data_IF_585230811062
#
_entry.id   IF_585230811062
#
_cell.length_a   1.000
_cell.length_b   1.000
_cell.length_c   1.000
_cell.angle_alpha   90.00
_cell.angle_beta   90.00
_cell.angle_gamma   90.00
#
_symmetry.space_group_name_H-M   'P 1'
#
loop_
_entity.id
_entity.type
_entity.pdbx_description
1 polymer ?
#
# COMPACT_ATOMS: atom_id res chain seq x y z
N UNK A 1 12.00 -27.94 -23.16
CA UNK A 1 13.65 -27.42 -23.03
C UNK A 1 14.04 -27.01 -24.52
N UNK A 2 14.43 -25.95 -24.54
CA UNK A 2 14.76 -25.51 -25.80
C UNK A 2 16.05 -24.64 -24.92
N UNK A 3 17.08 -24.96 -25.26
CA UNK A 3 18.73 -24.31 -24.73
C UNK A 3 18.79 -22.93 -24.35
N UNK A 4 18.97 -22.81 -23.39
CA UNK A 4 19.46 -21.62 -22.52
C UNK A 4 18.54 -20.05 -22.47
N UNK A 5 17.23 -19.99 -23.14
CA UNK A 5 16.76 -19.07 -22.42
C UNK A 5 15.78 -19.15 -21.29
N UNK A 6 15.86 -19.42 -20.60
CA UNK A 6 15.01 -18.89 -19.19
C UNK A 6 14.80 -17.74 -18.98
N UNK A 7 13.20 -17.21 -19.34
CA UNK A 7 12.86 -16.14 -19.64
C UNK A 7 12.49 -16.56 -17.94
N UNK A 8 13.11 -15.33 -17.03
CA UNK A 8 13.10 -14.80 -15.82
C UNK A 8 11.57 -14.21 -15.54
N UNK A 9 10.59 -14.92 -15.55
CA UNK A 9 9.67 -13.84 -15.14
C UNK A 9 9.49 -14.00 -13.39
N UNK A 10 9.70 -12.65 -12.90
CA UNK A 10 9.96 -11.96 -12.05
C UNK A 10 8.64 -12.66 -11.35
N UNK A 11 9.39 -13.01 -10.31
CA UNK A 11 8.10 -13.60 -8.91
C UNK A 11 7.85 -12.78 -8.51
N UNK A 12 6.52 -12.44 -8.87
CA UNK A 12 5.39 -11.62 -8.19
C UNK A 12 5.31 -11.76 -6.96
N UNK A 13 5.56 -10.38 -6.35
CA UNK A 13 5.37 -10.10 -4.54
C UNK A 13 4.47 -8.97 -4.26
N UNK A 14 3.81 -10.11 -3.00
CA UNK A 14 2.99 -9.47 -2.18
C UNK A 14 3.43 -7.88 -2.57
N UNK A 15 2.00 -6.98 -2.80
CA UNK A 15 1.81 -5.56 -2.71
C UNK A 15 1.48 -4.67 -1.25
N UNK A 16 0.99 -4.81 -0.29
CA UNK A 16 0.91 -5.10 0.64
C UNK A 16 1.99 -5.07 1.85
N UNK A 17 2.99 -4.22 1.63
CA UNK A 17 4.00 -4.56 2.55
C UNK A 17 4.11 -3.32 3.14
N UNK A 18 4.66 -2.83 4.34
CA UNK A 18 5.05 -2.09 5.27
C UNK A 18 6.03 -0.74 4.45
N UNK A 19 5.93 0.08 4.60
CA UNK A 19 5.98 1.49 3.50
C UNK A 19 5.74 2.08 2.24
N UNK A 20 4.89 0.88 1.41
CA UNK A 20 4.28 1.78 0.65
C UNK A 20 3.27 2.77 1.15
N UNK A 21 3.32 3.19 -0.44
CA UNK A 21 2.29 4.69 0.25
C UNK A 21 0.83 3.97 -0.91
N UNK A 22 0.06 4.12 -0.36
CA UNK A 22 -1.56 4.00 -1.21
C UNK A 22 -2.59 4.90 -0.86
N UNK A 23 -3.15 5.01 -1.56
CA UNK A 23 -4.81 5.63 -1.97
C UNK A 23 -6.10 5.61 -1.36
N UNK A 24 -6.52 6.15 -0.33
CA UNK A 24 -7.77 5.43 0.73
C UNK A 24 -8.62 5.92 -0.59
N UNK A 25 -9.38 4.86 -1.19
CA UNK A 25 -10.56 4.72 -1.89
C UNK A 25 -11.91 5.48 -1.41
N UNK A 26 -11.89 4.84 -0.13
CA UNK A 26 -13.64 5.09 0.63
C UNK A 26 -13.30 5.57 2.02
N UNK A 27 -14.89 5.67 2.65
CA UNK A 27 -14.84 5.89 3.86
C UNK A 27 -14.62 7.69 4.18
N UNK A 28 -14.38 7.61 5.47
CA UNK A 28 -14.16 8.81 6.23
C UNK A 28 -13.03 9.95 5.43
N UNK A 29 -12.01 8.84 5.11
CA UNK A 29 -10.26 9.31 4.91
C UNK A 29 -10.41 8.92 2.99
N UNK A 30 -11.21 8.88 2.56
CA UNK A 30 -11.13 9.11 1.40
C UNK A 30 -10.43 10.03 0.39
N UNK A 31 -9.63 9.69 -0.88
CA UNK A 31 -8.69 10.75 -1.48
C UNK A 31 -7.82 10.88 -0.77
N UNK A 32 -7.10 11.03 0.57
CA UNK A 32 -5.83 10.78 1.74
C UNK A 32 -4.87 9.87 0.78
N UNK A 33 -3.58 10.12 0.58
CA UNK A 33 -2.63 9.16 0.67
C UNK A 33 -2.11 8.67 2.41
N UNK A 34 -1.69 8.11 2.59
CA UNK A 34 -1.32 7.10 3.37
C UNK A 34 0.11 6.11 3.01
N UNK A 35 0.63 5.45 4.19
CA UNK A 35 1.81 4.85 4.54
C UNK A 35 0.94 3.13 5.01
N UNK A 36 1.66 2.19 4.42
CA UNK A 36 1.05 0.87 5.15
C UNK A 36 2.19 0.96 6.29
N UNK A 37 1.98 0.71 7.75
CA UNK A 37 2.65 0.64 8.54
C UNK A 37 2.99 -0.95 8.88
N UNK A 38 1.87 -1.78 8.83
CA UNK A 38 1.20 -3.39 8.73
C UNK A 38 0.42 -3.72 8.03
N UNK A 39 0.45 -5.12 7.73
CA UNK A 39 0.01 -5.57 6.51
C UNK A 39 -0.65 -6.85 7.57
N UNK A 40 -1.77 -7.09 7.28
CA UNK A 40 -2.50 -8.46 7.93
C UNK A 40 -3.49 -9.47 7.00
N UNK A 41 -2.23 -10.10 5.97
CA UNK A 41 -2.85 -10.96 4.87
C UNK A 41 -3.68 -11.83 5.20
N UNK A 42 -3.56 -12.09 6.73
CA UNK A 42 -5.03 -13.45 6.67
C UNK A 42 -6.02 -13.17 7.47
N UNK A 43 -5.80 -11.61 7.73
CA UNK A 43 -6.76 -10.58 8.89
C UNK A 43 -6.05 -11.04 10.23
N UNK A 44 -7.26 -10.62 10.92
CA UNK A 44 -7.04 -10.47 12.52
C UNK A 44 -8.01 -10.75 13.14
N UNK A 45 -8.10 -11.22 14.76
CA UNK A 45 -9.21 -11.44 15.35
C UNK A 45 -10.64 -10.55 15.13
N UNK A 46 -10.19 -9.28 15.07
CA UNK A 46 -11.42 -8.36 15.23
C UNK A 46 -11.68 -8.21 13.62
N UNK A 47 -11.03 -8.56 12.50
CA UNK A 47 -11.40 -8.75 10.90
C UNK A 47 -11.03 -10.17 10.16
N UNK A 48 -11.10 -10.81 9.96
CA UNK A 48 -11.30 -12.11 9.36
C UNK A 48 -10.89 -11.57 8.24
N UNK A 49 -11.17 -10.83 7.19
CA UNK A 49 -10.52 -10.16 5.98
C UNK A 49 -9.29 -9.30 5.87
N UNK A 50 -8.55 -9.76 5.10
CA UNK A 50 -6.96 -8.97 4.73
C UNK A 50 -7.00 -7.45 4.79
N UNK A 51 -6.11 -6.96 5.59
CA UNK A 51 -6.45 -5.48 5.77
C UNK A 51 -5.09 -4.70 6.07
N UNK A 52 -4.73 -3.72 6.41
CA UNK A 52 -3.97 -3.07 6.60
C UNK A 52 -4.52 -1.80 7.62
N UNK A 53 -3.42 -1.54 8.56
CA UNK A 53 -2.49 -0.12 9.71
C UNK A 53 -1.97 0.76 8.51
N UNK A 54 -2.57 1.56 8.28
CA UNK A 54 -2.13 2.52 7.37
C UNK A 54 -2.25 4.17 8.49
N UNK A 55 -0.99 4.52 8.21
CA UNK A 55 -0.84 6.08 8.43
C UNK A 55 -1.14 7.27 7.40
N UNK A 56 -1.70 8.42 7.29
CA UNK A 56 -2.44 9.12 6.56
C UNK A 56 -1.82 10.55 7.06
N UNK A 57 -2.19 11.17 6.14
CA UNK A 57 -1.83 13.41 6.28
C UNK A 57 -3.47 13.42 6.40
N UNK A 58 -4.08 14.18 7.11
CA UNK A 58 -5.43 14.76 7.04
C UNK A 58 -5.62 16.24 6.51
N UNK A 59 -4.83 16.54 6.94
CA UNK A 59 -4.74 18.12 5.59
C UNK A 59 -3.45 17.92 5.07
N UNK A 60 -3.20 18.52 4.40
CA UNK A 60 -1.62 18.52 3.08
C UNK A 60 -1.20 19.50 3.40
N UNK A 61 0.17 19.94 3.31
CA UNK A 61 0.66 20.81 3.30
C UNK A 61 -0.06 22.27 2.33
N UNK A 62 0.18 23.44 2.94
CA UNK A 62 -0.66 24.09 2.04
C UNK A 62 0.76 24.45 1.38
N UNK A 63 0.75 24.84 0.07
CA UNK A 63 1.98 26.10 -0.20
C UNK A 63 2.44 26.85 -0.16
N UNK A 64 3.79 26.92 0.01
CA UNK A 64 4.50 27.92 1.02
C UNK A 64 4.73 28.86 -0.38
N UNK A 65 4.72 30.19 -0.68
CA UNK A 65 5.02 30.51 -2.35
C UNK A 65 6.17 30.95 -2.72
N UNK A 66 6.50 30.55 -3.67
CA UNK A 66 7.63 31.29 -4.57
C UNK A 66 7.43 32.86 -4.72
N UNK A 67 8.21 33.63 -3.43
CA UNK A 67 9.07 34.37 -3.57
C UNK A 67 10.37 34.52 -3.95
#
# INVERSE_FOLDING_TARGET
>A
MINGFRIRVPKMGKIMKPGKVVLVLGGRFAGRKAIIVKAYDEGSSDRAYSHALIAGIDKYPLMVGLF
#
